data_IF_581297310306
#
_entry.id   IF_581297310306
#
_cell.length_a   1.000
_cell.length_b   1.000
_cell.length_c   1.000
_cell.angle_alpha   90.00
_cell.angle_beta   90.00
_cell.angle_gamma   90.00
#
_symmetry.space_group_name_H-M   'P 1'
#
loop_
_entity.id
_entity.type
_entity.pdbx_description
1 polymer ?
#
# COMPACT_ATOMS: atom_id res chain seq x y z
N UNK A 1 22.74 -2.69 1.54
CA UNK A 1 22.07 -1.51 1.30
C UNK A 1 20.67 -1.72 2.26
N UNK A 2 20.92 -0.77 3.41
CA UNK A 2 20.19 -1.15 4.83
C UNK A 2 18.78 -0.20 3.94
N UNK A 3 17.86 -0.84 4.15
CA UNK A 3 16.73 -0.59 3.78
C UNK A 3 16.09 0.34 4.78
N UNK A 4 16.34 1.14 5.09
CA UNK A 4 15.58 1.98 6.35
C UNK A 4 14.05 2.35 5.80
N UNK A 5 13.01 1.43 6.50
CA UNK A 5 11.83 1.32 6.69
C UNK A 5 10.67 2.65 7.14
N UNK A 6 10.06 3.49 6.39
CA UNK A 6 9.75 4.18 7.73
C UNK A 6 8.60 3.73 8.83
N UNK A 7 8.69 4.73 10.16
CA UNK A 7 8.31 4.30 11.32
C UNK A 7 6.78 3.77 11.18
N UNK A 8 6.14 4.31 10.04
CA UNK A 8 4.41 4.73 9.62
C UNK A 8 4.47 3.10 9.25
N UNK A 9 5.18 2.62 8.72
CA UNK A 9 5.11 0.84 8.04
C UNK A 9 4.96 -0.26 9.33
N UNK A 10 5.56 0.02 10.31
CA UNK A 10 5.96 -0.81 11.49
C UNK A 10 4.21 -0.66 12.58
N UNK A 11 3.98 -1.67 12.47
CA UNK A 11 3.20 -2.24 13.24
C UNK A 11 1.37 -1.69 13.16
N UNK A 12 1.34 -1.79 11.28
CA UNK A 12 0.06 -1.75 10.43
C UNK A 12 -0.77 -2.91 10.81
N UNK A 13 -2.10 -2.08 11.17
CA UNK A 13 -3.26 -2.82 11.17
C UNK A 13 -3.52 -3.81 9.98
N UNK A 14 -3.69 -4.97 10.03
CA UNK A 14 -4.31 -6.02 9.16
C UNK A 14 -5.89 -5.38 8.55
N UNK A 15 -6.06 -4.74 7.50
CA UNK A 15 -7.67 -4.65 6.42
C UNK A 15 -7.76 -4.79 5.43
N UNK A 16 -8.28 -6.07 5.23
CA UNK A 16 -8.83 -6.58 4.01
C UNK A 16 -9.46 -6.07 3.23
N UNK A 17 -10.43 -4.93 3.68
CA UNK A 17 -11.22 -4.16 3.11
C UNK A 17 -10.64 -2.94 2.54
N UNK A 18 -9.19 -2.74 2.75
CA UNK A 18 -9.05 -1.25 2.30
C UNK A 18 -7.76 -1.50 1.55
N UNK A 19 -8.59 -1.52 -0.09
CA UNK A 19 -8.27 -1.84 -1.23
C UNK A 19 -7.22 -0.58 -2.29
N UNK A 20 -6.34 -0.98 -3.24
CA UNK A 20 -6.28 0.37 -3.93
C UNK A 20 -6.90 1.63 -4.29
N UNK A 21 -6.43 2.94 -4.16
CA UNK A 21 -7.26 3.77 -4.91
C UNK A 21 -8.17 3.81 -3.07
N UNK A 22 -8.43 2.84 -1.77
CA UNK A 22 -9.12 3.86 -1.32
C UNK A 22 -9.12 4.86 -0.64
N UNK A 23 -10.26 5.40 0.13
CA UNK A 23 -10.04 7.06 0.80
C UNK A 23 -9.18 6.60 2.07
N UNK A 24 -8.41 7.74 1.66
CA UNK A 24 -7.42 8.01 2.71
C UNK A 24 -6.11 6.68 2.74
N UNK A 25 -5.54 6.65 1.06
CA UNK A 25 -5.49 5.28 1.54
C UNK A 25 -3.37 5.04 1.79
N UNK A 26 -3.13 6.41 1.60
CA UNK A 26 -1.85 6.73 2.46
C UNK A 26 -1.81 6.86 3.84
N UNK A 27 -2.85 7.28 5.07
CA UNK A 27 -3.17 6.74 5.63
C UNK A 27 -3.08 5.13 6.79
N UNK A 28 -1.32 4.81 6.64
CA UNK A 28 -1.93 3.46 7.13
C UNK A 28 -1.93 2.91 8.96
N UNK A 29 -2.39 4.20 9.82
CA UNK A 29 -2.71 4.07 10.82
C UNK A 29 -4.54 3.54 11.05
N UNK A 30 -5.08 4.13 9.85
CA UNK A 30 -5.76 3.14 9.65
C UNK A 30 -6.31 1.65 8.97
N UNK A 31 -5.26 1.26 8.80
CA UNK A 31 -5.05 0.19 8.79
C UNK A 31 -4.44 -0.54 6.87
N UNK A 32 -3.86 -1.80 6.41
CA UNK A 32 -3.81 -2.07 4.98
C UNK A 32 -4.25 -3.07 5.04
N UNK A 33 -4.31 -3.45 3.80
CA UNK A 33 -3.86 -4.83 3.45
C UNK A 33 -2.25 -5.07 2.36
N UNK A 34 -1.89 -6.00 1.98
CA UNK A 34 -0.68 -6.57 1.80
C UNK A 34 -0.31 -5.52 0.24
N UNK A 35 -1.40 -5.13 -0.35
CA UNK A 35 -1.46 -4.37 -1.70
C UNK A 35 -1.05 -2.64 -1.54
N UNK A 36 -2.33 -1.98 -0.39
CA UNK A 36 -2.36 -0.71 -0.15
C UNK A 36 -0.97 -0.74 1.00
N UNK A 37 -0.19 -1.61 1.47
CA UNK A 37 1.08 -1.21 2.24
C UNK A 37 1.90 -1.54 1.11
N UNK A 38 2.11 -2.72 -0.03
CA UNK A 38 3.42 -2.74 -0.82
C UNK A 38 3.09 -1.21 -1.09
N UNK A 39 2.34 -0.78 -2.04
CA UNK A 39 1.89 0.53 -2.91
C UNK A 39 2.47 1.40 -2.55
N UNK A 40 2.01 1.86 -0.83
CA UNK A 40 2.71 3.00 0.10
C UNK A 40 4.07 2.94 0.54
N UNK A 41 4.38 1.64 0.64
CA UNK A 41 5.42 1.18 0.42
C UNK A 41 6.84 2.04 -0.98
N UNK A 42 6.10 1.79 -2.31
CA UNK A 42 6.77 1.67 -3.10
C UNK A 42 6.85 3.38 -3.27
N UNK A 43 5.57 4.47 -2.84
CA UNK A 43 5.16 6.01 -2.99
C UNK A 43 6.57 6.39 -2.45
N UNK A 44 7.01 5.90 -1.40
CA UNK A 44 7.95 6.64 -0.52
C UNK A 44 9.36 6.50 -1.31
N UNK A 45 9.39 5.40 -1.99
CA UNK A 45 10.54 5.14 -2.75
C UNK A 45 10.56 6.22 -4.08
N UNK A 46 9.34 6.95 -4.71
CA UNK A 46 9.72 8.04 -5.49
C UNK A 46 8.88 6.74 -6.57
N UNK A 47 8.04 5.62 -6.39
CA UNK A 47 7.29 4.69 -7.36
C UNK A 47 5.69 5.29 -7.58
N UNK A 48 5.28 5.25 -8.14
CA UNK A 48 3.45 5.22 -8.49
C UNK A 48 2.93 4.45 -8.96
N UNK A 49 2.82 3.20 -8.34
CA UNK A 49 1.73 2.32 -9.11
C UNK A 49 0.57 2.77 -9.33
N UNK A 50 -0.13 2.41 -10.21
CA UNK A 50 -1.64 2.38 -10.53
C UNK A 50 -2.35 2.28 -9.17
N UNK A 51 -4.07 2.36 -8.99
CA UNK A 51 -5.12 1.81 -8.13
C UNK A 51 -5.51 0.42 -8.21
N UNK A 52 -4.71 -0.32 -9.18
CA UNK A 52 -5.43 -1.27 -9.53
C UNK A 52 -5.72 -2.59 -8.53
N UNK A 53 -6.30 -3.75 -8.29
CA UNK A 53 -5.78 -4.76 -7.60
C UNK A 53 -5.26 -5.98 -8.18
N UNK A 54 -4.54 -6.49 -8.07
CA UNK A 54 -3.74 -7.67 -8.74
C UNK A 54 -4.88 -8.45 -9.32
N UNK A 55 -6.23 -9.02 -9.42
CA UNK A 55 -6.84 -9.14 -10.65
C UNK A 55 -7.30 -8.32 -11.54
N UNK A 56 -7.42 -7.28 -11.27
CA UNK A 56 -7.54 -6.52 -12.78
C UNK A 56 -6.44 -6.00 -13.29
N UNK A 57 -5.20 -6.68 -13.35
CA UNK A 57 -3.77 -6.15 -14.17
C UNK A 57 -3.64 -7.10 -15.17
N UNK A 58 -4.27 -8.13 -15.08
CA UNK A 58 -4.82 -9.31 -16.41
C UNK A 58 -6.05 -9.31 -17.31
N UNK A 59 -6.95 -8.37 -17.06
CA UNK A 59 -8.26 -8.40 -17.62
C UNK A 59 -8.13 -7.63 -19.24
N UNK A 60 -7.25 -7.25 -19.41
CA UNK A 60 -6.87 -7.39 -21.11
C UNK A 60 -7.79 -8.30 -22.02
#
# INVERSE_FOLDING_TARGET
MEMDIPDRFKNVRYASSRIPGCKDDSDLTLGANCQVFAYNLLRDFGLNPPNYRSSEWWDE
#
